data_IF_573521221008
#
_entry.id   IF_573521221008
#
_cell.length_a   1.000
_cell.length_b   1.000
_cell.length_c   1.000
_cell.angle_alpha   90.00
_cell.angle_beta   90.00
_cell.angle_gamma   90.00
#
_symmetry.space_group_name_H-M   'P 1'
#
loop_
_entity.id
_entity.type
_entity.pdbx_description
1 polymer ?
#
# COMPACT_ATOMS: atom_id res chain seq x y z
N UNK A 1 0.95 4.95 16.66
CA UNK A 1 0.92 3.03 16.89
C UNK A 1 1.46 3.09 15.13
N UNK A 2 1.81 1.51 15.28
CA UNK A 2 1.87 1.32 13.96
C UNK A 2 0.51 0.47 13.60
N UNK A 3 0.71 0.22 12.08
CA UNK A 3 -0.27 0.00 12.01
C UNK A 3 -0.40 -1.50 10.81
N UNK A 4 -1.51 -1.98 10.50
CA UNK A 4 -1.06 -3.54 9.63
C UNK A 4 -2.61 -3.17 8.83
N UNK A 5 -2.67 -3.61 7.97
CA UNK A 5 -3.48 -3.49 6.62
C UNK A 5 -4.03 -5.03 6.12
N UNK A 6 -5.81 -5.09 6.92
CA UNK A 6 -6.19 -6.22 6.39
C UNK A 6 -6.87 -5.73 4.87
N UNK A 7 -6.90 -6.73 3.85
CA UNK A 7 -7.32 -6.91 2.74
C UNK A 7 -8.39 -7.85 3.05
N UNK A 8 -9.96 -7.61 1.87
CA UNK A 8 -10.72 -7.92 1.01
C UNK A 8 -11.22 -7.59 -0.27
N UNK A 9 -11.57 -8.82 -0.77
CA UNK A 9 -11.83 -8.70 -2.45
C UNK A 9 -13.06 -9.18 -2.96
N UNK A 10 -14.01 -8.81 -3.33
CA UNK A 10 -15.74 -9.27 -3.44
C UNK A 10 -16.33 -9.67 -2.72
N UNK A 11 -16.13 -9.11 -1.20
CA UNK A 11 -16.61 -9.64 0.12
C UNK A 11 -15.68 -10.62 0.70
N UNK A 12 -14.84 -11.25 0.34
CA UNK A 12 -13.52 -12.31 0.72
C UNK A 12 -12.69 -12.04 1.59
N UNK A 13 -12.27 -12.42 2.67
CA UNK A 13 -11.30 -12.50 3.04
C UNK A 13 -9.59 -12.41 2.07
N UNK A 14 -9.25 -11.59 1.93
CA UNK A 14 -7.66 -11.83 1.27
C UNK A 14 -6.47 -11.15 1.90
N UNK A 15 -6.91 -11.70 3.44
CA UNK A 15 -5.09 -11.91 4.38
C UNK A 15 -5.29 -10.48 4.52
N UNK A 16 -3.90 -10.21 5.13
CA UNK A 16 -3.12 -8.95 5.27
C UNK A 16 -2.31 -8.68 4.42
N UNK A 17 -1.85 -7.25 4.19
CA UNK A 17 -0.66 -6.86 3.49
C UNK A 17 0.51 -7.43 3.85
N UNK A 18 1.21 -8.54 3.10
CA UNK A 18 2.65 -8.83 3.23
C UNK A 18 3.70 -7.71 2.30
N UNK A 19 4.76 -8.66 2.58
CA UNK A 19 6.07 -7.67 1.89
C UNK A 19 6.89 -8.97 1.33
N UNK A 20 7.40 -9.55 -0.05
CA UNK A 20 8.41 -10.13 0.12
C UNK A 20 9.29 -9.42 -1.25
N UNK A 21 10.67 -10.18 -1.14
CA UNK A 21 11.57 -9.85 -2.51
C UNK A 21 11.31 -10.61 -3.61
N UNK A 22 11.15 -9.73 -4.14
CA UNK A 22 11.38 -9.87 -6.12
C UNK A 22 12.48 -9.31 -6.72
N UNK A 23 13.15 -10.25 -7.07
CA UNK A 23 14.60 -9.41 -7.54
C UNK A 23 14.92 -9.02 -6.33
N UNK A 24 15.54 -7.47 -7.11
CA UNK A 24 15.94 -6.47 -6.18
C UNK A 24 14.83 -5.45 -5.25
N UNK A 25 13.87 -5.50 -5.64
CA UNK A 25 12.93 -4.94 -5.34
C UNK A 25 11.97 -5.73 -3.87
N UNK A 26 11.48 -4.79 -3.36
CA UNK A 26 10.06 -5.58 -1.90
C UNK A 26 9.38 -4.95 -2.88
N UNK A 27 8.07 -5.98 -3.03
CA UNK A 27 6.74 -6.41 -3.31
C UNK A 27 5.68 -6.79 -2.43
N UNK A 28 4.59 -5.61 -2.76
CA UNK A 28 3.85 -6.18 -1.51
C UNK A 28 2.60 -6.62 -2.09
N UNK A 29 2.13 -7.80 -1.41
CA UNK A 29 1.22 -9.13 -1.49
C UNK A 29 0.14 -9.03 -0.54
N UNK A 30 -1.40 -9.36 -0.93
CA UNK A 30 -1.94 -10.07 -0.19
C UNK A 30 -2.34 -11.53 0.32
N UNK A 31 -2.90 -11.67 1.25
CA UNK A 31 -2.65 -13.21 1.14
C UNK A 31 -1.94 -13.41 2.58
N UNK A 32 -1.22 -12.49 3.35
CA UNK A 32 -0.77 -12.84 4.43
C UNK A 32 -1.53 -12.97 5.77
N UNK A 33 -0.65 -14.34 6.53
CA UNK A 33 -1.68 -13.86 7.84
C UNK A 33 -0.91 -12.66 8.84
N UNK A 34 -1.74 -12.76 9.77
CA UNK A 34 -1.37 -11.62 11.06
C UNK A 34 0.14 -11.20 11.38
N UNK A 35 0.48 -12.18 11.41
CA UNK A 35 1.63 -12.50 12.39
C UNK A 35 2.81 -12.18 11.23
N UNK A 36 2.70 -12.47 9.87
CA UNK A 36 3.32 -11.86 8.58
C UNK A 36 2.77 -10.80 7.94
N UNK A 37 1.87 -9.93 8.17
CA UNK A 37 1.30 -8.23 7.91
C UNK A 37 2.90 -7.83 8.11
N UNK A 38 2.77 -6.83 7.03
CA UNK A 38 3.70 -5.74 7.35
C UNK A 38 3.25 -4.25 8.26
N UNK A 39 3.88 -4.22 9.14
CA UNK A 39 3.67 -3.06 9.39
C UNK A 39 4.33 -1.71 9.44
N UNK A 40 3.20 -0.50 9.39
CA UNK A 40 3.26 0.61 9.11
C UNK A 40 3.65 1.73 9.74
N UNK A 41 4.32 2.79 9.94
CA UNK A 41 4.33 4.32 10.22
C UNK A 41 3.46 5.12 9.46
N UNK A 42 2.26 5.48 9.99
CA UNK A 42 1.76 7.01 9.11
C UNK A 42 2.13 8.13 9.31
N UNK A 43 3.06 8.49 8.79
CA UNK A 43 3.97 9.94 8.50
C UNK A 43 2.73 10.67 7.88
N UNK A 44 2.22 12.21 8.33
CA UNK A 44 1.29 12.95 7.59
C UNK A 44 1.84 13.44 6.00
N UNK A 45 1.14 13.34 5.81
CA UNK A 45 0.99 14.07 4.04
C UNK A 45 1.20 15.95 3.92
N UNK A 46 1.73 16.72 3.37
CA UNK A 46 1.84 17.81 4.49
C UNK A 46 0.89 18.40 2.81
N UNK A 47 0.17 18.32 2.12
CA UNK A 47 -0.32 18.64 1.21
C UNK A 47 -2.25 18.25 1.36
N UNK A 48 -2.45 17.27 2.50
CA UNK A 48 -3.35 16.82 2.36
C UNK A 48 -4.12 16.21 3.60
N UNK A 49 -5.02 16.98 4.48
CA UNK A 49 -5.26 16.12 6.35
C UNK A 49 -5.38 14.80 6.48
N UNK A 50 -5.41 14.02 6.02
CA UNK A 50 -6.15 13.10 5.91
C UNK A 50 -5.53 11.75 5.28
N UNK A 51 -4.62 11.75 4.25
CA UNK A 51 -3.32 11.16 3.65
C UNK A 51 -2.06 11.09 4.28
N UNK A 52 -1.70 9.80 4.31
CA UNK A 52 -0.41 9.62 5.07
C UNK A 52 0.70 8.86 3.87
N UNK A 53 2.09 9.30 4.22
CA UNK A 53 3.07 8.35 3.75
C UNK A 53 2.70 6.75 4.87
N UNK A 54 2.86 5.87 4.15
CA UNK A 54 2.68 4.53 5.09
C UNK A 54 4.73 4.23 4.97
N UNK A 55 5.38 4.43 5.95
CA UNK A 55 6.77 4.32 6.25
C UNK A 55 6.71 2.20 6.55
N UNK A 56 7.64 1.86 5.76
CA UNK A 56 7.65 0.53 6.75
C UNK A 56 8.59 0.11 8.06
N UNK A 57 7.87 0.00 9.36
CA UNK A 57 8.55 -0.67 10.51
C UNK A 57 9.73 -1.06 10.18
N UNK A 58 9.36 -2.55 9.57
CA UNK A 58 11.45 -2.81 9.39
C UNK A 58 12.13 -2.71 8.37
N UNK A 59 11.80 -1.91 7.39
CA UNK A 59 12.77 -1.36 6.32
C UNK A 59 12.98 0.15 6.62
N UNK A 60 13.73 0.63 7.36
CA UNK A 60 14.15 2.05 7.50
C UNK A 60 14.13 3.42 6.35
N UNK A 61 13.06 3.91 6.54
CA UNK A 61 12.77 4.92 4.98
C UNK A 61 12.56 4.13 3.91
N UNK A 62 11.67 3.44 4.00
CA UNK A 62 11.16 2.49 2.87
C UNK A 62 9.34 2.57 3.10
N UNK A 63 8.84 3.06 1.91
CA UNK A 63 7.49 3.53 2.21
C UNK A 63 6.59 2.93 0.70
N UNK A 64 5.19 2.33 1.45
CA UNK A 64 4.62 1.73 0.01
C UNK A 64 4.42 2.99 -0.50
N UNK A 65 4.88 2.21 -1.99
CA UNK A 65 4.90 3.34 -3.51
C UNK A 65 4.38 2.38 -4.44
N UNK A 66 3.98 3.09 -5.97
CA UNK A 66 3.68 2.66 -6.80
C UNK A 66 4.59 2.67 -7.94
N UNK A 67 5.05 1.36 -8.31
CA UNK A 67 5.70 1.70 -9.54
C UNK A 67 5.26 1.95 -10.70
N UNK A 68 5.20 3.18 -11.35
CA UNK A 68 4.74 3.47 -12.41
C UNK A 68 4.37 3.56 -13.64
N UNK A 69 5.68 2.44 -14.34
CA UNK A 69 5.35 1.25 -15.46
C UNK A 69 4.84 0.35 -15.29
N UNK A 70 4.31 -0.49 -14.20
CA UNK A 70 3.62 -1.59 -13.98
C UNK A 70 2.48 -1.84 -13.20
N UNK A 71 1.95 -0.26 -12.29
CA UNK A 71 1.36 -0.29 -11.07
C UNK A 71 1.95 -1.40 -9.63
N UNK A 72 3.28 -1.89 -9.79
CA UNK A 72 3.36 -2.80 -8.52
C UNK A 72 3.17 -2.16 -7.31
N UNK A 73 3.00 -2.66 -6.20
CA UNK A 73 3.34 -1.60 -4.85
C UNK A 73 4.48 -2.45 -4.47
N UNK A 74 5.40 -1.37 -4.12
CA UNK A 74 6.54 -1.94 -3.70
C UNK A 74 7.10 -1.21 -2.51
N UNK A 75 8.02 -1.24 -1.80
CA UNK A 75 8.87 -0.69 -0.52
C UNK A 75 9.99 0.16 -1.68
N UNK A 76 9.43 1.79 -1.38
CA UNK A 76 10.43 2.76 -2.50
C UNK A 76 11.26 3.63 -0.84
N UNK A 77 12.39 3.81 -1.13
CA UNK A 77 12.84 4.91 -0.18
C UNK A 77 13.24 6.71 -1.40
N UNK A 78 12.90 7.70 -0.69
CA UNK A 78 13.17 8.51 -1.03
C UNK A 78 15.06 8.79 -1.24
N UNK A 79 15.15 9.50 -2.59
CA UNK A 79 17.09 9.65 -2.30
C UNK A 79 16.95 11.11 -1.94
N UNK A 80 16.50 11.92 -1.46
CA UNK A 80 16.65 13.08 -0.98
C UNK A 80 16.19 13.33 0.52
N UNK A 81 14.77 13.06 0.43
CA UNK A 81 14.08 13.90 1.23
C UNK A 81 12.47 13.34 1.44
N UNK A 82 11.54 12.62 1.97
CA UNK A 82 10.76 12.69 1.83
C UNK A 82 9.80 13.71 1.47
N UNK A 83 9.77 14.69 1.85
CA UNK A 83 9.26 16.20 1.35
C UNK A 83 9.43 16.64 -0.24
N UNK A 84 10.43 16.36 -0.64
CA UNK A 84 10.93 16.54 -2.40
C UNK A 84 10.59 15.21 -2.91
N UNK A 85 10.00 13.77 -2.54
CA UNK A 85 9.96 12.51 -3.23
C UNK A 85 8.68 12.77 -4.07
N UNK A 86 8.98 11.81 -5.19
CA UNK A 86 7.47 11.01 -5.77
C UNK A 86 6.73 10.38 -4.84
N UNK A 87 7.14 9.73 -3.63
CA UNK A 87 6.66 8.19 -2.63
C UNK A 87 5.17 8.82 -2.66
N UNK A 88 4.22 7.66 -3.30
CA UNK A 88 2.59 8.01 -3.17
C UNK A 88 2.29 8.36 -2.08
N UNK A 89 1.53 8.56 -1.25
CA UNK A 89 0.72 9.15 -0.09
C UNK A 89 -0.65 8.52 0.01
N UNK A 90 -1.26 7.88 0.35
CA UNK A 90 -2.33 7.09 0.85
C UNK A 90 -3.65 7.76 1.25
N UNK A 91 -4.79 7.52 1.21
CA UNK A 91 -5.92 7.84 1.65
C UNK A 91 -7.11 6.82 1.85
N UNK A 92 -7.50 6.38 3.28
CA UNK A 92 -9.23 5.86 3.02
C UNK A 92 -10.07 6.56 2.48
N UNK A 93 -10.40 5.77 1.12
CA UNK A 93 -12.02 6.72 1.07
C UNK A 93 -12.68 5.13 1.20
N UNK A 94 -14.25 5.57 1.31
CA UNK A 94 -14.94 3.99 1.31
C UNK A 94 -14.68 2.91 1.08
N UNK A 95 -13.36 2.80 2.29
CA UNK A 95 -13.16 1.48 2.59
C UNK A 95 -12.28 1.13 1.49
N UNK A 96 -11.47 1.67 0.63
CA UNK A 96 -10.22 2.04 -0.49
C UNK A 96 -9.10 2.86 -0.08
N UNK A 97 -7.60 1.84 -0.12
CA UNK A 97 -6.73 2.60 -0.18
C UNK A 97 -6.23 3.52 -0.91
N UNK A 98 -6.53 4.75 -1.63
CA UNK A 98 -6.55 5.70 -2.55
C UNK A 98 -4.99 6.20 -2.48
N UNK A 99 -4.56 6.16 -4.10
CA UNK A 99 -3.45 6.53 -4.39
C UNK A 99 -3.35 8.27 -4.16
N UNK A 100 -2.96 8.88 -3.14
CA UNK A 100 -2.87 10.89 -3.64
C UNK A 100 -1.56 11.10 -3.71
N UNK A 101 -1.90 11.87 -5.00
CA UNK A 101 -0.39 12.45 -6.02
C UNK A 101 -0.32 13.86 -5.91
N UNK A 102 0.17 14.72 -5.82
CA UNK A 102 0.11 15.59 -5.92
C UNK A 102 -0.48 16.64 -4.95
N UNK A 103 -1.39 16.28 -3.62
CA UNK A 103 -2.56 16.60 -3.22
C UNK A 103 -3.66 16.00 -3.24
N UNK A 104 -3.64 15.21 -4.76
CA UNK A 104 -5.42 14.73 -5.47
C UNK A 104 -5.37 13.60 -5.14
N UNK A 105 -6.37 13.42 -4.70
CA UNK A 105 -7.30 11.55 -4.67
C UNK A 105 -7.06 11.29 -6.54
N UNK A 106 -6.50 10.05 -6.88
CA UNK A 106 -6.39 9.83 -8.36
C UNK A 106 -7.77 8.78 -8.41
N UNK A 107 -8.56 8.49 -7.24
CA UNK A 107 -9.00 7.16 -7.36
C UNK A 107 -8.77 6.09 -8.13
N UNK A 108 -7.55 5.50 -7.65
CA UNK A 108 -6.73 4.43 -7.94
C UNK A 108 -6.17 3.82 -6.57
N UNK A 109 -6.67 3.30 -6.22
CA UNK A 109 -6.53 2.17 -5.04
C UNK A 109 -5.50 0.43 -5.05
N UNK A 110 -5.48 0.12 -3.86
CA UNK A 110 -4.75 -1.01 -3.45
C UNK A 110 -5.65 -2.34 -3.92
N UNK A 111 -5.27 -2.39 -5.35
CA UNK A 111 -5.78 -3.61 -5.96
C UNK A 111 -5.09 -5.12 -6.36
N UNK A 112 -6.00 -5.97 -6.96
CA UNK A 112 -4.94 -7.02 -7.41
C UNK A 112 -4.99 -7.10 -8.98
N UNK A 113 -4.31 -7.87 -9.51
CA UNK A 113 -4.42 -7.79 -10.86
C UNK A 113 -5.77 -8.30 -11.72
N UNK A 114 -6.39 -7.65 -12.96
CA UNK A 114 -7.29 -8.19 -13.28
C UNK A 114 -6.82 -9.59 -14.14
N UNK A 115 -5.75 -9.19 -14.97
CA UNK A 115 -5.21 -10.21 -16.08
C UNK A 115 -4.78 -11.62 -15.11
N UNK A 116 -4.04 -11.58 -14.14
CA UNK A 116 -4.28 -12.92 -13.39
C UNK A 116 -4.89 -12.57 -12.22
N UNK A 117 -5.87 -13.69 -11.99
CA UNK A 117 -6.43 -13.99 -10.89
C UNK A 117 -5.87 -14.65 -9.20
N UNK A 118 -5.18 -15.27 -9.59
CA UNK A 118 -4.27 -16.26 -8.46
C UNK A 118 -2.75 -15.16 -8.38
N UNK A 119 -2.54 -14.21 -9.18
CA UNK A 119 -1.96 -13.49 -8.39
C UNK A 119 -2.03 -12.65 -7.54
N UNK A 120 -1.32 -12.98 -5.76
CA UNK A 120 -1.18 -12.15 -4.85
C UNK A 120 -0.52 -10.71 -5.13
N UNK A 121 0.13 -10.31 -5.78
CA UNK A 121 0.54 -9.05 -6.11
C UNK A 121 -0.41 -8.21 -5.64
N UNK A 122 -0.05 -7.00 -5.22
CA UNK A 122 -0.64 -5.84 -5.38
C UNK A 122 -0.02 -4.68 -6.22
N UNK A 123 -1.34 -4.16 -6.77
CA UNK A 123 -1.11 -3.03 -7.54
C UNK A 123 -2.01 -1.72 -6.82
N UNK A 124 -1.17 -0.71 -7.84
CA UNK A 124 -1.86 0.78 -7.39
C UNK A 124 -2.84 1.50 -8.77
N UNK A 125 -3.27 0.77 -9.63
CA UNK A 125 -4.08 0.95 -10.57
C UNK A 125 -3.89 2.03 -11.49
N UNK A 126 -2.80 2.73 -11.83
CA UNK A 126 -2.08 4.11 -12.20
C UNK A 126 -2.60 3.98 -14.00
N UNK A 127 -2.30 2.57 -14.45
CA UNK A 127 -2.13 2.82 -16.26
C UNK A 127 -3.04 1.96 -17.06
N UNK A 128 -3.84 0.84 -16.42
CA UNK A 128 -4.60 0.15 -16.94
C UNK A 128 -6.36 0.07 -16.16
N UNK A 129 -7.12 0.12 -17.26
CA UNK A 129 -8.72 -0.02 -16.97
C UNK A 129 -8.67 -1.19 -15.61
N UNK A 130 -9.62 -0.50 -14.47
CA UNK A 130 -10.54 -1.18 -13.59
C UNK A 130 -9.79 -2.60 -13.08
N UNK A 131 -8.45 -1.98 -11.93
CA UNK A 131 -8.30 -2.44 -11.48
C UNK A 131 -9.18 -3.23 -10.19
N UNK A 132 -9.25 -4.87 -10.21
CA UNK A 132 -9.71 -5.53 -8.77
C UNK A 132 -9.39 -5.00 -7.70
N UNK A 133 -10.15 -4.24 -7.33
CA UNK A 133 -9.85 -3.46 -6.12
C UNK A 133 -10.07 -3.86 -4.90
N UNK A 134 -9.01 -3.72 -4.05
CA UNK A 134 -9.67 -4.08 -2.76
C UNK A 134 -10.08 -3.37 -1.53
N UNK A 135 -11.43 -3.83 -0.61
CA UNK A 135 -11.56 -3.06 -0.09
C UNK A 135 -10.33 -3.25 1.45
N UNK A 136 -9.71 -2.02 2.13
CA UNK A 136 -9.39 -2.04 2.95
C UNK A 136 -9.98 -2.47 4.69
N UNK A 137 -8.74 -2.64 5.42
CA UNK A 137 -9.54 -1.98 6.58
C UNK A 137 -7.83 -1.91 7.47
N UNK A 138 -7.72 -0.73 7.92
CA UNK A 138 -6.51 -0.33 8.57
C UNK A 138 -6.64 -0.20 9.70
N UNK A 139 -5.35 -1.49 10.81
CA UNK A 139 -6.05 -1.76 12.57
C UNK A 139 -4.48 -1.07 12.77
N UNK A 140 -4.78 -1.25 14.16
CA UNK A 140 -3.46 -0.56 15.04
C UNK A 140 -2.57 -2.30 15.34
N UNK A 141 -1.58 -1.92 14.84
CA UNK A 141 -0.67 -3.39 15.22
C UNK A 141 -0.75 -3.68 16.60
N UNK A 142 -1.18 -4.57 17.43
CA UNK A 142 -1.32 -5.42 18.13
C UNK A 142 0.15 -5.15 18.99
N UNK A 143 0.56 -4.45 20.09
CA UNK A 143 1.97 -5.05 20.30
C UNK A 143 2.37 -6.39 20.82
N UNK A 144 2.89 -7.13 19.83
CA UNK A 144 3.07 -8.55 19.92
C UNK A 144 4.22 -8.50 21.56
N UNK A 145 3.78 -8.60 22.26
CA UNK A 145 4.61 -7.99 23.73
C UNK A 145 5.71 -9.77 23.54
#
# INVERSE_FOLDING_TARGET
MNKIIKLSYEGKDFGYMGMKKNGNMHVFYGGADKSDAVEFKQVEYPKRSNAYYYEVVKQSKHYLDIKATNSVLFADKPNISLAMSSIVAWEEVDGELHAIISGKDTTKSVSRSAADPDSTTLYGNLTFGDGNTCKVKILDAEKVS
#
